data_IF_911772565755
#
_entry.id   IF_911772565755
#
_cell.length_a   1.000
_cell.length_b   1.000
_cell.length_c   1.000
_cell.angle_alpha   90.00
_cell.angle_beta   90.00
_cell.angle_gamma   90.00
#
_symmetry.space_group_name_H-M   'P 1'
#
loop_
_entity.id
_entity.type
_entity.pdbx_description
1 polymer ?
#
# COMPACT_ATOMS: atom_id res chain seq x y z
N UNK A 1 -7.74 -9.14 -7.00
CA UNK A 1 -9.01 -8.81 -5.75
C UNK A 1 -10.04 -9.98 -7.11
N UNK A 2 -10.20 -10.56 -6.06
CA UNK A 2 -11.69 -11.50 -6.26
C UNK A 2 -13.14 -10.48 -6.24
N UNK A 3 -14.06 -10.43 -6.66
CA UNK A 3 -14.97 -9.81 -6.93
C UNK A 3 -15.88 -10.14 -5.87
N UNK A 4 -15.95 -11.71 -5.71
CA UNK A 4 -16.45 -12.27 -4.32
C UNK A 4 -16.35 -11.58 -3.27
N UNK A 5 -14.89 -11.33 -2.85
CA UNK A 5 -14.38 -10.49 -1.72
C UNK A 5 -14.72 -9.00 -1.65
N UNK A 6 -14.67 -8.53 -2.66
CA UNK A 6 -15.07 -7.31 -2.61
C UNK A 6 -16.89 -6.92 -2.54
N UNK A 7 -17.37 -8.09 -2.74
CA UNK A 7 -19.08 -8.14 -2.83
C UNK A 7 -19.39 -8.27 -1.10
N UNK A 8 -18.56 -9.17 -0.72
CA UNK A 8 -18.92 -9.87 0.77
C UNK A 8 -17.73 -9.11 1.87
N UNK A 9 -16.74 -8.96 1.57
CA UNK A 9 -15.79 -8.59 2.73
C UNK A 9 -15.82 -6.72 3.00
N UNK A 10 -15.89 -6.40 1.64
CA UNK A 10 -15.62 -4.76 1.91
C UNK A 10 -16.72 -4.02 2.85
N UNK A 11 -18.05 -4.57 2.58
CA UNK A 11 -19.21 -3.79 3.11
C UNK A 11 -18.81 -3.66 5.06
N UNK A 12 -17.87 -4.65 5.35
CA UNK A 12 -18.16 -5.38 6.81
C UNK A 12 -17.21 -4.02 7.35
N UNK A 13 -16.47 -3.23 6.35
CA UNK A 13 -15.28 -2.25 6.77
C UNK A 13 -15.63 -1.02 6.29
N UNK A 14 -16.64 -1.10 5.51
CA UNK A 14 -16.50 0.41 4.41
C UNK A 14 -16.28 1.40 5.56
N UNK A 15 -17.45 1.49 6.29
CA UNK A 15 -17.23 2.85 7.34
C UNK A 15 -16.48 2.65 8.21
N UNK A 16 -14.99 2.18 8.40
CA UNK A 16 -14.11 2.55 9.20
C UNK A 16 -13.19 3.16 7.87
N UNK A 17 -13.02 2.43 6.69
CA UNK A 17 -12.59 3.23 5.51
C UNK A 17 -12.98 4.91 5.64
N UNK A 18 -14.26 5.19 5.87
CA UNK A 18 -14.71 6.10 4.79
C UNK A 18 -14.31 6.99 6.21
N UNK A 19 -14.66 6.68 7.55
CA UNK A 19 -14.24 7.62 8.80
C UNK A 19 -12.89 8.06 8.79
N UNK A 20 -12.05 6.80 9.11
CA UNK A 20 -10.60 7.54 8.63
C UNK A 20 -9.91 8.26 7.62
N UNK A 21 -10.56 8.16 6.38
CA UNK A 21 -10.44 9.02 5.33
C UNK A 21 -11.19 10.17 5.19
N UNK A 22 -12.08 10.75 5.95
CA UNK A 22 -12.87 11.75 5.88
C UNK A 22 -12.40 13.14 5.99
N UNK A 23 -11.03 13.27 6.64
CA UNK A 23 -10.04 14.60 6.83
C UNK A 23 -8.60 14.35 6.21
N UNK A 24 -8.04 12.93 5.21
CA UNK A 24 -7.49 12.39 4.75
C UNK A 24 -7.07 12.86 2.94
N UNK A 25 -5.80 12.86 3.09
CA UNK A 25 -5.32 12.95 1.62
C UNK A 25 -5.33 11.78 0.75
N UNK A 26 -5.81 10.86 1.42
CA UNK A 26 -6.19 9.44 0.62
C UNK A 26 -7.45 9.05 0.85
N UNK A 27 -8.36 8.54 -0.30
CA UNK A 27 -9.32 8.28 -0.63
C UNK A 27 -9.59 6.53 -0.02
N UNK A 28 -10.74 6.66 0.82
CA UNK A 28 -11.34 5.56 1.18
C UNK A 28 -10.93 4.36 0.17
N UNK A 29 -11.07 4.64 -1.11
CA UNK A 29 -10.79 3.09 -2.02
C UNK A 29 -9.30 2.96 -1.92
N UNK A 30 -8.55 3.71 -2.24
CA UNK A 30 -6.96 3.32 -1.73
C UNK A 30 -7.13 2.78 -0.26
N UNK A 31 -7.56 2.73 0.06
CA UNK A 31 -6.77 2.30 2.28
C UNK A 31 -7.82 1.14 1.92
N UNK A 32 -9.07 1.20 1.33
CA UNK A 32 -9.42 -0.23 0.84
C UNK A 32 -8.34 -1.39 0.36
N UNK A 33 -7.92 -0.05 -1.22
CA UNK A 33 -7.01 -1.48 -1.89
C UNK A 33 -5.53 -1.90 -0.93
N UNK A 34 -5.58 -1.22 -0.53
CA UNK A 34 -4.18 -1.48 0.67
C UNK A 34 -4.51 -2.99 1.53
N UNK A 35 -5.67 -2.39 2.52
CA UNK A 35 -6.05 -3.11 3.01
C UNK A 35 -6.64 -4.34 2.33
N UNK A 36 -6.74 -4.90 1.55
CA UNK A 36 -6.94 -5.92 0.58
C UNK A 36 -5.49 -6.51 0.19
N UNK A 37 -4.87 -5.83 0.23
CA UNK A 37 -3.50 -6.53 -0.21
C UNK A 37 -2.69 -6.94 0.79
N UNK A 38 -2.90 -5.93 1.97
CA UNK A 38 -2.24 -6.55 3.15
C UNK A 38 -3.15 -8.04 4.04
N UNK A 39 -3.97 -8.06 3.85
CA UNK A 39 -4.76 -8.93 4.81
C UNK A 39 -6.04 -9.62 4.13
N UNK A 40 -6.16 -9.35 2.65
CA UNK A 40 -7.54 -9.72 1.68
C UNK A 40 -8.96 -9.42 3.02
N UNK A 41 -9.12 -8.15 3.57
CA UNK A 41 -9.90 -8.11 4.51
C UNK A 41 -10.08 -9.29 5.55
N UNK A 42 -9.17 -9.07 6.21
CA UNK A 42 -8.97 -10.27 7.27
C UNK A 42 -8.72 -9.72 8.44
N UNK A 43 -9.25 -9.15 9.33
CA UNK A 43 -8.96 -8.54 10.71
C UNK A 43 -8.15 -9.31 11.66
N UNK A 44 -8.03 -10.30 11.46
CA UNK A 44 -7.67 -11.61 12.35
C UNK A 44 -6.31 -11.88 11.76
N UNK A 45 -6.26 -11.36 10.73
CA UNK A 45 -4.71 -11.51 10.09
C UNK A 45 -3.72 -11.51 11.23
N UNK A 46 -2.84 -12.39 10.74
CA UNK A 46 -1.37 -12.58 11.77
C UNK A 46 -0.14 -12.71 10.88
N UNK A 47 0.97 -12.73 10.15
CA UNK A 47 2.00 -12.77 9.62
C UNK A 47 3.13 -14.00 10.38
N UNK A 48 4.09 -14.55 9.71
CA UNK A 48 4.93 -15.08 10.31
C UNK A 48 5.66 -14.13 11.46
N UNK A 49 6.06 -13.26 10.81
CA UNK A 49 6.69 -11.82 11.51
C UNK A 49 5.87 -10.60 12.54
N UNK A 50 4.75 -11.57 12.92
CA UNK A 50 3.60 -11.11 13.66
C UNK A 50 3.08 -9.44 13.67
N UNK A 51 2.93 -9.02 12.61
CA UNK A 51 1.81 -8.10 11.92
C UNK A 51 0.91 -8.32 12.26
N UNK A 52 0.16 -7.61 12.44
CA UNK A 52 -1.82 -7.82 12.38
C UNK A 52 -2.15 -6.96 12.16
N UNK A 53 -3.84 -7.27 12.07
CA UNK A 53 -4.79 -6.96 11.36
C UNK A 53 -5.24 -6.37 10.08
N UNK A 54 -6.53 -5.54 9.79
CA UNK A 54 -6.53 -5.49 8.38
C UNK A 54 -5.48 -4.46 7.51
N UNK A 55 -4.65 -3.88 8.35
CA UNK A 55 -3.77 -3.05 7.47
C UNK A 55 -2.12 -3.55 8.35
N UNK A 56 -2.21 -4.82 8.98
CA UNK A 56 -0.55 -5.46 8.97
C UNK A 56 0.00 -4.88 9.95
N UNK A 57 0.11 -3.91 10.94
CA UNK A 57 0.70 -3.40 11.62
C UNK A 57 1.81 -4.47 11.90
N UNK A 58 3.03 -3.83 12.36
CA UNK A 58 3.79 -3.66 13.22
C UNK A 58 3.70 -3.61 14.70
N UNK A 59 4.13 -4.09 15.86
CA UNK A 59 4.22 -3.87 17.18
C UNK A 59 4.57 -2.16 17.62
N UNK A 60 5.83 -1.92 16.79
CA UNK A 60 6.14 -0.68 17.13
C UNK A 60 5.59 0.38 16.29
N UNK A 61 4.96 0.07 15.23
CA UNK A 61 4.25 0.77 14.18
C UNK A 61 3.23 1.25 14.91
N UNK A 62 2.32 0.30 15.49
CA UNK A 62 1.25 0.41 16.18
C UNK A 62 1.50 1.15 17.66
N UNK A 63 2.47 0.95 18.51
CA UNK A 63 2.86 1.40 19.87
C UNK A 63 3.35 3.24 19.34
N UNK A 64 4.21 3.79 17.75
CA UNK A 64 4.31 4.85 17.67
C UNK A 64 3.17 5.75 17.55
N UNK A 65 1.66 5.36 16.92
CA UNK A 65 0.87 5.33 16.32
C UNK A 65 -0.30 5.86 17.59
N UNK A 66 -0.30 4.72 18.74
CA UNK A 66 -1.13 4.46 19.93
C UNK A 66 -2.32 3.72 19.53
N UNK A 67 -1.75 2.73 18.72
CA UNK A 67 -2.88 1.48 18.44
C UNK A 67 -3.08 0.66 19.74
N UNK A 68 -3.95 0.42 20.17
CA UNK A 68 -3.88 -0.70 21.66
C UNK A 68 -4.09 -2.25 21.15
N UNK A 69 -5.24 -2.07 20.03
CA UNK A 69 -5.40 -3.41 19.50
C UNK A 69 -5.46 -3.36 17.91
N UNK A 70 -4.43 -4.18 17.38
CA UNK A 70 -3.90 -4.19 15.76
C UNK A 70 -5.14 -4.64 15.66
N UNK A 71 -5.65 -5.88 15.88
CA UNK A 71 -6.78 -6.66 14.94
C UNK A 71 -7.94 -6.29 15.38
N UNK A 72 -8.87 -4.91 15.89
CA UNK A 72 -9.24 -4.50 16.06
C UNK A 72 -9.86 -3.84 14.82
N UNK A 73 -10.70 -4.21 13.84
CA UNK A 73 -10.93 -3.13 12.72
C UNK A 73 -10.77 -2.04 12.47
N UNK A 74 -11.09 -1.31 13.55
CA UNK A 74 -11.20 0.58 13.84
C UNK A 74 -9.95 1.37 14.01
N UNK A 75 -9.00 0.73 14.76
CA UNK A 75 -7.88 0.42 15.31
C UNK A 75 -6.91 0.19 13.88
N UNK A 76 -7.11 -0.76 13.74
CA UNK A 76 -6.37 -1.42 12.38
C UNK A 76 -5.95 -0.16 10.99
N UNK A 77 -7.67 0.32 10.95
CA UNK A 77 -7.83 1.53 9.50
C UNK A 77 -7.09 2.89 10.25
N UNK A 78 -7.67 2.99 11.17
CA UNK A 78 -7.12 4.23 12.10
C UNK A 78 -5.44 4.46 12.05
N UNK A 79 -4.94 3.38 12.57
CA UNK A 79 -3.25 3.04 12.48
C UNK A 79 -2.48 3.26 11.13
N UNK A 80 -3.49 2.18 10.02
CA UNK A 80 -2.64 2.18 8.47
C UNK A 80 -2.56 3.64 7.99
N UNK A 81 -3.84 4.26 8.01
CA UNK A 81 -4.26 5.68 7.42
C UNK A 81 -2.64 6.68 8.15
N UNK A 82 -2.78 6.63 9.62
CA UNK A 82 -1.73 7.31 10.37
C UNK A 82 -0.35 7.19 9.62
N UNK A 83 0.08 6.24 9.73
CA UNK A 83 1.55 5.59 8.95
C UNK A 83 1.10 5.93 7.46
N UNK A 84 0.67 5.67 6.73
CA UNK A 84 0.34 6.30 5.90
C UNK A 84 1.40 7.57 5.32
N UNK A 85 0.48 8.87 5.87
CA UNK A 85 0.33 10.00 6.38
C UNK A 85 1.73 10.46 6.75
N UNK A 86 2.05 9.75 7.80
CA UNK A 86 3.78 9.90 8.39
C UNK A 86 4.68 9.72 7.02
N UNK A 87 4.64 8.95 6.62
CA UNK A 87 5.44 8.27 5.28
C UNK A 87 4.95 9.72 4.31
N UNK A 88 3.92 9.59 3.86
CA UNK A 88 3.45 10.57 2.97
C UNK A 88 4.38 11.90 3.68
N UNK A 89 4.50 12.72 4.32
CA UNK A 89 4.82 13.86 4.84
C UNK A 89 6.37 13.96 5.06
N UNK A 90 6.80 12.81 5.46
CA UNK A 90 8.82 12.52 5.50
C UNK A 90 9.31 12.30 3.62
N UNK A 91 8.53 12.08 2.78
CA UNK A 91 9.12 12.44 1.70
C UNK A 91 9.66 13.53 1.26
N UNK A 92 10.41 13.56 0.29
CA UNK A 92 11.12 15.08 0.37
C UNK A 92 10.16 15.84 -0.53
N UNK A 93 10.27 17.05 -0.54
CA UNK A 93 8.95 17.95 -0.97
C UNK A 93 9.36 18.22 -2.60
N UNK A 94 10.19 17.58 -3.24
CA UNK A 94 10.86 17.35 -5.10
C UNK A 94 9.96 16.01 -5.46
N UNK A 95 9.51 15.15 -4.49
CA UNK A 95 8.57 13.94 -5.02
C UNK A 95 7.29 14.54 -4.87
N UNK A 96 6.55 14.56 -6.14
CA UNK A 96 5.08 15.58 -6.16
C UNK A 96 4.27 14.28 -6.79
N UNK A 97 2.68 14.61 -7.16
CA UNK A 97 1.80 14.37 -7.33
C UNK A 97 1.41 12.54 -6.79
N UNK A 98 1.63 11.96 -8.30
CA UNK A 98 1.49 10.65 -8.37
C UNK A 98 2.67 9.95 -8.06
N UNK A 99 3.56 10.45 -8.29
CA UNK A 99 5.16 9.87 -7.79
C UNK A 99 4.95 9.55 -6.28
N UNK A 100 4.89 10.65 -5.55
CA UNK A 100 5.03 10.54 -3.96
C UNK A 100 3.58 9.69 -3.64
N UNK A 101 2.61 9.69 -4.41
CA UNK A 101 1.35 8.76 -3.94
C UNK A 101 2.09 7.03 -3.68
N UNK A 102 2.74 6.76 -4.85
CA UNK A 102 3.46 5.34 -5.42
C UNK A 102 4.56 5.25 -4.55
N UNK A 103 5.51 6.44 -4.48
CA UNK A 103 6.57 5.77 -3.52
C UNK A 103 6.18 5.99 -1.85
N UNK A 104 5.18 6.50 -1.71
CA UNK A 104 4.58 5.81 -0.40
C UNK A 104 3.96 4.90 -0.08
N UNK A 105 2.86 4.32 -0.95
CA UNK A 105 2.94 2.93 -1.06
C UNK A 105 4.45 1.97 -0.95
N UNK A 106 5.03 2.13 -1.59
CA UNK A 106 6.56 1.33 -2.02
C UNK A 106 6.78 1.44 -0.04
N UNK A 107 7.41 2.50 0.40
CA UNK A 107 8.01 2.96 1.64
C UNK A 107 6.82 2.13 2.81
N UNK A 108 5.51 1.91 2.79
CA UNK A 108 4.86 1.19 3.66
C UNK A 108 5.15 0.08 3.56
N UNK A 109 5.57 -1.05 2.15
CA UNK A 109 5.79 -2.27 2.48
C UNK A 109 7.60 -2.71 2.88
N UNK A 110 8.75 -1.36 2.23
CA UNK A 110 9.75 -2.05 2.45
C UNK A 110 10.49 -1.14 3.54
N UNK A 111 9.55 -0.12 3.58
CA UNK A 111 10.18 0.87 4.84
C UNK A 111 10.82 1.99 4.30
N UNK A 112 10.61 3.35 4.78
CA UNK A 112 10.76 4.65 4.34
C UNK A 112 12.72 4.91 4.01
N UNK A 113 13.34 3.72 4.56
CA UNK A 113 14.80 4.00 4.39
C UNK A 113 15.74 3.45 3.17
N UNK A 114 14.50 1.95 3.32
CA UNK A 114 15.25 1.02 2.02
C UNK A 114 14.40 1.77 0.71
N UNK A 115 13.10 2.58 0.64
CA UNK A 115 13.01 3.51 -0.53
C UNK A 115 13.99 4.60 -0.36
N UNK A 116 14.70 5.18 0.73
CA UNK A 116 15.92 6.24 0.20
C UNK A 116 16.83 5.46 -0.47
N UNK A 117 17.80 4.45 -0.13
CA UNK A 117 18.18 3.67 -0.76
C UNK A 117 18.60 3.86 -2.17
N UNK A 118 17.23 2.62 -2.58
CA UNK A 118 16.86 3.03 -3.63
C UNK A 118 16.74 4.14 -4.53
N UNK A 119 16.52 5.65 -4.22
CA UNK A 119 16.13 6.40 -4.55
C UNK A 119 17.60 6.99 -4.91
N UNK A 120 18.64 6.93 -3.37
CA UNK A 120 20.34 7.44 -4.11
C UNK A 120 20.77 6.33 -5.39
N UNK A 121 20.18 5.15 -5.09
CA UNK A 121 20.54 4.33 -6.32
C UNK A 121 20.65 4.78 -7.48
N UNK A 122 19.45 4.96 -7.65
CA UNK A 122 18.16 5.67 -9.40
C UNK A 122 19.39 7.02 -9.37
N UNK A 123 19.61 7.81 -8.71
CA UNK A 123 20.33 8.89 -9.03
C UNK A 123 21.72 8.86 -9.49
N UNK A 124 22.50 7.83 -8.96
CA UNK A 124 24.04 7.01 -9.20
C UNK A 124 23.74 6.27 -10.55
N UNK A 125 22.95 5.88 -11.15
CA UNK A 125 22.32 5.57 -12.34
C UNK A 125 22.12 7.05 -13.40
N UNK A 126 21.88 7.68 -13.16
CA UNK A 126 21.81 9.08 -13.87
C UNK A 126 20.02 9.48 -13.88
N UNK A 127 19.25 8.60 -13.05
CA UNK A 127 17.83 9.08 -13.27
C UNK A 127 17.27 9.89 -12.33
N UNK A 128 16.09 9.97 -12.77
CA UNK A 128 15.43 10.69 -11.64
C UNK A 128 14.63 10.12 -10.65
N UNK A 129 15.59 10.50 -8.77
CA UNK A 129 14.90 9.91 -7.83
C UNK A 129 13.37 10.24 -7.29
N UNK A 130 13.23 11.18 -7.62
CA UNK A 130 11.75 11.72 -7.78
C UNK A 130 10.28 11.30 -8.32
N UNK A 131 10.75 10.03 -9.42
CA UNK A 131 9.73 9.58 -10.50
C UNK A 131 10.13 8.54 -10.03
N UNK A 132 9.06 7.49 -10.11
CA UNK A 132 8.28 6.52 -9.39
C UNK A 132 8.95 5.54 -10.86
N UNK A 133 8.50 5.97 -11.71
CA UNK A 133 8.86 5.29 -13.22
C UNK A 133 10.63 4.25 -13.30
N UNK A 134 11.69 5.32 -12.65
CA UNK A 134 12.81 5.38 -12.70
C UNK A 134 13.10 4.52 -10.94
N UNK A 135 12.42 4.78 -10.05
CA UNK A 135 12.79 4.64 -8.73
C UNK A 135 12.68 2.93 -8.59
N UNK A 136 11.22 2.43 -8.94
CA UNK A 136 11.03 1.09 -9.24
C UNK A 136 11.71 0.16 -9.72
N UNK A 137 12.38 0.95 -11.12
CA UNK A 137 13.95 -0.07 -11.47
C UNK A 137 14.93 -0.65 -10.60
N UNK A 138 15.07 0.84 -9.52
CA UNK A 138 16.34 0.38 -9.22
C UNK A 138 16.33 -0.60 -7.33
N UNK A 139 14.80 -0.56 -6.69
CA UNK A 139 14.46 -0.98 -5.98
C UNK A 139 14.83 -2.62 -5.85
N UNK A 140 14.68 -3.36 -7.06
CA UNK A 140 15.28 -4.62 -6.82
C UNK A 140 16.75 -4.73 -6.81
N UNK A 141 17.55 -3.64 -6.86
CA UNK A 141 19.01 -3.75 -6.54
C UNK A 141 19.25 -3.96 -5.21
N UNK A 142 18.25 -3.48 -4.51
CA UNK A 142 18.39 -3.98 -2.95
C UNK A 142 18.68 -5.10 -2.27
N UNK A 143 18.36 -6.13 -3.25
CA UNK A 143 19.13 -7.59 -3.16
C UNK A 143 20.61 -7.92 -3.66
N UNK A 144 21.08 -6.98 -4.67
CA UNK A 144 22.29 -7.64 -4.47
C UNK A 144 22.96 -7.00 -3.75
N UNK A 145 24.31 -7.73 -3.35
CA UNK A 145 25.15 -7.11 -2.63
C UNK A 145 26.23 -6.61 -2.96
N UNK A 146 26.24 -6.18 -4.31
CA UNK A 146 27.32 -5.05 -4.80
C UNK A 146 26.36 -3.63 -4.68
N UNK A 147 25.39 -3.74 -4.23
CA UNK A 147 24.29 -2.38 -4.27
C UNK A 147 24.21 -1.93 -2.71
N UNK A 148 23.48 -3.04 -2.07
CA UNK A 148 22.97 -3.05 -0.76
C UNK A 148 24.08 -2.46 0.38
N UNK A 149 25.53 -2.90 -0.23
CA UNK A 149 26.67 -2.65 0.81
C UNK A 149 27.16 -1.45 0.82
N UNK A 150 26.47 -0.46 -0.33
CA UNK A 150 26.99 0.74 -0.75
C UNK A 150 25.41 1.49 -0.29
N UNK A 151 25.28 1.00 0.55
CA UNK A 151 23.56 1.78 1.16
C UNK A 151 23.41 2.13 2.86
N UNK A 152 22.42 2.90 3.22
CA UNK A 152 22.78 3.41 4.15
C UNK A 152 22.01 1.90 5.54
N UNK A 153 20.75 1.43 4.53
CA UNK A 153 19.92 0.78 5.24
C UNK A 153 20.03 -0.69 5.42
N UNK A 154 21.23 -0.95 3.82
CA UNK A 154 21.28 -2.49 3.58
C UNK A 154 20.30 -3.23 2.65
N UNK A 155 20.76 -4.32 2.73
CA UNK A 155 19.60 -5.50 2.10
C UNK A 155 17.91 -5.14 2.26
N UNK A 156 17.47 -5.30 0.88
CA UNK A 156 16.11 -5.25 1.20
C UNK A 156 15.44 -6.39 -0.12
N UNK A 157 14.45 -6.95 -0.03
CA UNK A 157 13.51 -7.34 -1.05
C UNK A 157 12.85 -6.63 -2.01
N UNK A 158 13.66 -5.81 -2.67
CA UNK A 158 13.11 -4.61 -3.73
C UNK A 158 12.42 -5.31 -4.54
N UNK A 159 11.97 -6.00 -4.97
CA UNK A 159 11.03 -6.50 -5.71
C UNK A 159 9.96 -6.54 -5.17
N UNK A 160 9.22 -6.58 -4.31
CA UNK A 160 7.90 -6.99 -3.18
C UNK A 160 7.60 -5.43 -2.88
N UNK A 161 8.35 -4.32 -2.91
CA UNK A 161 7.10 -3.14 -2.95
C UNK A 161 6.92 -2.60 -4.38
N UNK A 162 7.70 -3.18 -5.65
CA UNK A 162 7.16 -2.98 -6.89
C UNK A 162 6.21 -3.46 -7.13
N UNK A 163 5.96 -4.69 -6.89
CA UNK A 163 4.99 -5.82 -7.34
C UNK A 163 3.14 -5.20 -6.00
N UNK A 164 3.99 -4.52 -5.08
CA UNK A 164 2.93 -4.40 -3.95
C UNK A 164 2.23 -2.99 -4.83
N UNK A 165 3.01 -1.92 -5.36
CA UNK A 165 2.25 -1.04 -5.85
C UNK A 165 1.56 -1.30 -6.82
N UNK A 166 2.15 -1.98 -7.76
CA UNK A 166 1.23 -2.82 -9.22
C UNK A 166 0.19 -3.56 -8.48
N UNK A 167 0.32 -4.24 -7.54
CA UNK A 167 -1.32 -5.17 -7.37
C UNK A 167 -2.48 -4.00 -6.38
N UNK A 168 -1.87 -2.80 -5.74
CA UNK A 168 -2.92 -2.26 -5.42
C UNK A 168 -3.72 -1.09 -6.09
N UNK A 169 -2.56 -0.78 -7.30
CA UNK A 169 -3.02 0.30 -8.64
C UNK A 169 -4.53 -0.89 -9.37
N UNK A 170 -4.12 -2.29 -9.88
CA UNK A 170 -4.96 -3.37 -10.06
C UNK A 170 -6.07 -3.28 -8.95
N UNK A 171 -6.13 -3.70 -8.00
CA UNK A 171 -7.09 -3.50 -6.67
C UNK A 171 -8.21 -2.56 -6.73
N UNK A 172 -7.15 -1.41 -6.68
CA UNK A 172 -8.17 0.29 -6.96
C UNK A 172 -8.85 0.75 -8.17
N UNK A 173 -8.62 -0.15 -9.24
CA UNK A 173 -9.00 -0.38 -10.60
C UNK A 173 -10.53 -0.72 -10.25
N UNK A 174 -10.37 -1.88 -9.51
CA UNK A 174 -11.76 -2.81 -9.26
C UNK A 174 -12.75 -2.48 -8.69
N UNK A 175 -12.17 -1.63 -7.52
CA UNK A 175 -12.86 -0.94 -6.65
C UNK A 175 -13.56 0.37 -7.06
N UNK A 176 -13.29 0.78 -7.84
CA UNK A 176 -13.65 2.08 -8.93
C UNK A 176 -14.69 1.87 -10.04
N UNK A 177 -14.26 0.40 -10.62
CA UNK A 177 -15.41 -0.16 -11.27
C UNK A 177 -16.93 -0.48 -10.59
N UNK A 178 -17.73 0.20 -11.21
CA UNK A 178 -19.31 -0.03 -10.99
C UNK A 178 -19.52 -1.52 -11.49
N UNK A 179 -20.59 -2.15 -10.43
CA UNK A 179 -20.76 -3.49 -10.41
C UNK A 179 -20.91 -3.50 -12.27
N UNK A 180 -21.30 -2.56 -12.33
CA UNK A 180 -22.63 -2.29 -14.01
C UNK A 180 -21.36 -2.81 -15.62
N UNK A 181 -20.20 -1.48 -15.08
CA UNK A 181 -19.01 -1.61 -15.78
C UNK A 181 -18.66 -2.50 -15.77
N UNK A 182 -17.97 -3.34 -14.64
CA UNK A 182 -17.45 -4.76 -14.86
C UNK A 182 -17.76 -5.32 -15.60
N UNK A 183 -19.59 -6.50 -15.09
CA UNK A 183 -20.03 -6.84 -15.94
C UNK A 183 -20.38 -6.53 -17.27
N UNK A 184 -20.40 -5.55 -17.66
CA UNK A 184 -20.03 -5.19 -18.87
C UNK A 184 -19.19 -5.41 -19.53
N UNK A 185 -17.94 -5.36 -19.11
CA UNK A 185 -16.47 -5.69 -19.78
C UNK A 185 -16.59 -7.04 -20.01
N UNK A 186 -17.21 -7.81 -18.87
CA UNK A 186 -16.95 -9.58 -19.11
C UNK A 186 -17.98 -9.96 -20.36
N UNK A 187 -19.10 -9.06 -20.88
CA UNK A 187 -20.18 -9.24 -21.66
C UNK A 187 -21.02 -10.29 -21.09
N UNK A 188 -21.27 -10.00 -19.51
CA UNK A 188 -22.14 -10.62 -18.73
C UNK A 188 -23.55 -9.89 -18.39
N UNK A 189 -23.52 -8.53 -18.73
CA UNK A 189 -24.96 -8.00 -18.35
C UNK A 189 -26.48 -8.47 -18.43
N UNK A 190 -26.05 -9.29 -19.15
CA UNK A 190 -27.67 -10.14 -19.46
C UNK A 190 -28.23 -11.02 -18.30
N UNK A 191 -26.99 -11.43 -17.37
CA UNK A 191 -27.45 -12.49 -16.67
C UNK A 191 -27.79 -12.12 -15.14
N UNK A 192 -28.02 -10.69 -15.43
CA UNK A 192 -28.30 -9.95 -13.62
C UNK A 192 -29.77 -9.54 -13.94
N UNK A 193 -30.32 -8.78 -15.33
CA UNK A 193 -31.86 -8.42 -15.08
C UNK A 193 -32.90 -9.73 -15.42
N UNK A 194 -32.57 -10.47 -14.12
CA UNK A 194 -33.74 -11.25 -14.51
C UNK A 194 -34.22 -11.11 -12.88
#
# INVERSE_FOLDING_TARGET
MCIRDRDNRLPKYLDYFKKHTKNSIFSWKLIAAISYQESHWNHKAVSKTKVKGLMMLTKDTASYIGVKNRLDPNESVYGGVKYLENIFKRLPMSVVGSDRMWMTLAAYNVGLGHLEDARVITERFGYNPNYWSDVKKHLPLLRLKKFYKKTKYGYARGNEPVKYVERIQAYLNIIHEDKKTYLASLGLEKVFNK
#
